data_IF_139480257931
#
_entry.id   IF_139480257931
#
_cell.length_a   1.000
_cell.length_b   1.000
_cell.length_c   1.000
_cell.angle_alpha   90.00
_cell.angle_beta   90.00
_cell.angle_gamma   90.00
#
_symmetry.space_group_name_H-M   'P 1'
#
loop_
_entity.id
_entity.type
_entity.pdbx_description
1 polymer ?
#
# COMPACT_ATOMS: atom_id res chain seq x y z
N UNK A 1 42.61 -6.14 42.23
CA UNK A 1 41.66 -7.17 41.82
C UNK A 1 40.66 -6.27 41.72
N UNK A 2 40.36 -6.24 40.48
CA UNK A 2 39.00 -6.01 39.54
C UNK A 2 38.13 -7.15 39.60
N UNK A 3 36.92 -5.98 40.54
CA UNK A 3 35.55 -6.65 40.88
C UNK A 3 35.14 -6.68 39.37
N UNK A 4 35.03 -8.20 39.08
CA UNK A 4 34.09 -8.90 37.70
C UNK A 4 32.50 -8.29 38.09
N UNK A 5 32.16 -7.18 38.31
CA UNK A 5 30.36 -7.28 38.53
C UNK A 5 29.91 -7.84 37.57
N UNK A 6 29.15 -8.94 37.51
CA UNK A 6 28.33 -9.93 37.13
C UNK A 6 27.30 -8.31 36.98
N UNK A 7 27.51 -7.92 35.29
CA UNK A 7 26.21 -7.04 35.05
C UNK A 7 25.38 -8.05 33.94
N UNK A 8 23.82 -8.49 35.03
CA UNK A 8 23.07 -8.90 34.20
C UNK A 8 22.83 -8.35 32.84
N UNK A 9 22.91 -9.13 31.73
CA UNK A 9 22.62 -8.92 30.51
C UNK A 9 21.31 -8.34 30.42
N UNK A 10 21.00 -7.26 29.68
CA UNK A 10 19.95 -6.96 29.18
C UNK A 10 19.22 -8.23 28.34
N UNK A 11 17.71 -8.24 28.55
CA UNK A 11 17.48 -8.83 28.03
C UNK A 11 16.81 -8.81 26.57
N UNK A 12 17.01 -8.05 26.08
CA UNK A 12 17.55 -7.43 24.68
C UNK A 12 18.92 -7.06 24.21
N UNK A 13 19.31 -7.31 23.16
CA UNK A 13 21.05 -7.16 22.50
C UNK A 13 20.62 -5.88 22.42
N UNK A 14 21.80 -5.04 22.82
CA UNK A 14 21.86 -3.74 21.99
C UNK A 14 21.83 -3.83 20.64
N UNK A 15 21.47 -2.51 20.31
CA UNK A 15 21.48 -2.08 18.77
C UNK A 15 22.53 -2.58 17.96
N UNK A 16 22.90 -2.49 16.99
CA UNK A 16 23.88 -2.91 16.05
C UNK A 16 24.68 -1.61 16.08
N UNK A 17 26.22 -1.70 16.39
CA UNK A 17 26.95 -0.34 16.38
C UNK A 17 27.37 0.62 15.40
N UNK A 18 26.39 -0.08 13.65
CA UNK A 18 26.00 0.77 13.14
C UNK A 18 25.28 2.58 12.86
N UNK A 19 24.59 1.99 13.74
CA UNK A 19 23.28 3.40 14.22
C UNK A 19 24.11 4.64 14.43
N UNK A 20 25.53 4.45 14.98
CA UNK A 20 25.59 6.13 15.18
C UNK A 20 26.19 6.30 13.88
N UNK A 21 26.38 5.94 13.00
CA UNK A 21 26.74 6.43 11.65
C UNK A 21 25.72 7.03 11.14
N UNK A 22 24.40 6.90 10.83
CA UNK A 22 23.33 7.61 10.70
C UNK A 22 22.91 9.07 11.25
N UNK A 23 23.62 9.79 10.99
CA UNK A 23 24.01 11.09 11.27
C UNK A 23 23.48 12.07 10.07
N UNK A 24 22.65 13.16 10.48
CA UNK A 24 22.05 14.49 8.90
C UNK A 24 23.36 14.74 8.70
N UNK A 25 24.56 14.78 8.96
CA UNK A 25 25.77 15.28 7.75
C UNK A 25 26.11 13.92 7.13
N UNK A 26 26.63 12.77 7.84
CA UNK A 26 26.81 11.62 6.57
C UNK A 26 25.48 10.99 5.69
N UNK A 27 24.50 11.82 5.95
CA UNK A 27 22.83 11.29 5.52
C UNK A 27 23.37 12.57 3.84
N UNK A 28 23.46 13.78 4.17
CA UNK A 28 23.68 14.67 3.00
C UNK A 28 25.18 14.30 2.30
N UNK A 29 26.24 14.29 3.05
CA UNK A 29 27.23 13.48 2.51
C UNK A 29 26.96 12.65 1.29
N UNK A 30 26.46 10.93 1.94
CA UNK A 30 26.06 10.17 0.81
C UNK A 30 25.90 10.42 -0.28
N UNK A 31 24.33 11.85 -0.50
CA UNK A 31 23.42 12.39 -1.16
C UNK A 31 24.23 12.77 -2.31
N UNK A 32 25.02 13.74 -1.92
CA UNK A 32 25.84 14.31 -2.67
C UNK A 32 27.06 13.20 -3.52
N UNK A 33 26.97 12.22 -2.95
CA UNK A 33 28.26 11.66 -3.58
C UNK A 33 27.49 10.51 -4.57
N UNK A 34 25.96 10.28 -4.43
CA UNK A 34 25.10 9.54 -5.18
C UNK A 34 24.59 10.66 -6.25
N UNK A 35 24.57 12.13 -6.40
CA UNK A 35 24.18 12.47 -7.48
C UNK A 35 25.80 12.89 -8.14
N UNK A 36 26.64 12.93 -7.34
CA UNK A 36 27.85 13.51 -8.30
C UNK A 36 28.19 11.77 -8.97
N UNK A 37 27.90 10.67 -8.59
CA UNK A 37 27.87 9.33 -8.81
C UNK A 37 26.90 8.93 -10.43
N UNK A 38 25.38 9.95 -9.93
CA UNK A 38 24.90 9.56 -11.33
C UNK A 38 25.00 10.31 -12.13
N UNK A 39 25.70 11.09 -12.50
CA UNK A 39 25.90 12.20 -13.41
C UNK A 39 27.29 11.26 -14.17
N UNK A 40 27.69 10.28 -13.56
CA UNK A 40 28.64 9.81 -13.92
C UNK A 40 28.48 8.56 -15.00
N UNK A 41 26.65 7.89 -15.03
CA UNK A 41 26.16 6.63 -15.43
C UNK A 41 24.68 6.19 -14.98
N UNK A 42 24.26 5.75 -15.47
CA UNK A 42 23.21 5.02 -14.46
C UNK A 42 23.46 3.34 -13.83
N UNK A 43 23.60 3.13 -12.98
CA UNK A 43 23.65 2.15 -11.82
C UNK A 43 25.55 1.84 -11.57
N UNK A 44 26.16 3.22 -11.45
CA UNK A 44 27.40 2.80 -10.34
C UNK A 44 26.89 2.29 -9.25
N UNK A 45 27.04 1.26 -9.04
CA UNK A 45 26.96 0.68 -7.87
C UNK A 45 28.12 1.46 -6.65
N UNK A 46 27.87 2.46 -6.15
CA UNK A 46 28.61 3.38 -5.00
C UNK A 46 30.31 2.03 -5.10
N UNK A 47 31.08 2.10 -5.54
CA UNK A 47 32.12 0.93 -4.98
C UNK A 47 32.35 0.99 -3.34
N UNK A 48 31.63 0.06 -2.53
CA UNK A 48 32.16 0.43 -0.95
C UNK A 48 32.85 0.77 -0.23
N UNK A 49 34.60 0.13 -1.01
CA UNK A 49 35.64 0.17 -0.96
C UNK A 49 36.34 1.33 -1.07
N UNK A 50 35.59 2.30 -1.90
CA UNK A 50 36.24 3.87 -2.13
C UNK A 50 35.03 4.94 -1.09
N UNK A 51 34.55 4.32 -0.47
CA UNK A 51 33.50 5.06 0.53
C UNK A 51 34.29 5.35 1.95
N UNK A 52 34.54 6.39 2.45
CA UNK A 52 35.05 6.55 4.01
C UNK A 52 34.25 5.36 5.13
N UNK A 53 34.35 4.76 5.55
CA UNK A 53 34.09 3.43 6.46
C UNK A 53 32.92 4.30 7.39
N UNK A 54 32.06 5.02 8.03
CA UNK A 54 30.87 5.39 8.47
C UNK A 54 30.36 5.58 7.42
N UNK A 55 30.45 6.21 5.82
CA UNK A 55 29.57 6.10 5.02
C UNK A 55 29.17 4.48 4.34
N UNK A 56 29.71 3.86 4.53
CA UNK A 56 29.57 2.00 3.71
C UNK A 56 28.51 1.81 4.79
N UNK A 57 28.34 1.75 5.79
CA UNK A 57 27.01 1.45 6.83
C UNK A 57 25.84 2.46 6.02
N UNK A 58 25.98 3.08 5.46
CA UNK A 58 24.42 3.93 4.96
C UNK A 58 24.06 3.42 3.77
N UNK A 59 24.72 2.20 3.27
CA UNK A 59 24.67 1.56 1.70
C UNK A 59 24.16 0.09 2.28
N UNK A 60 22.72 0.12 2.08
CA UNK A 60 22.12 -1.46 1.99
C UNK A 60 23.12 -2.22 1.70
N UNK A 61 23.28 -3.61 2.06
CA UNK A 61 24.29 -4.71 2.15
C UNK A 61 23.38 -5.23 0.49
N UNK A 62 23.87 -5.91 -0.50
CA UNK A 62 24.15 -6.95 -1.29
C UNK A 62 23.19 -8.02 -0.33
N UNK A 63 21.77 -8.06 -1.83
CA UNK A 63 21.56 -9.99 -0.95
C UNK A 63 22.49 -10.64 -0.99
N UNK A 64 22.59 -11.56 0.05
CA UNK A 64 23.23 -13.04 0.12
C UNK A 64 23.30 -13.49 -1.05
N UNK A 65 24.39 -14.44 -1.73
CA UNK A 65 24.27 -14.67 -2.75
C UNK A 65 23.83 -16.39 -2.39
N UNK A 66 23.67 -16.68 -0.96
CA UNK A 66 23.12 -17.62 -0.84
C UNK A 66 21.83 -18.10 -0.29
N UNK A 67 20.96 -18.90 -1.23
CA UNK A 67 19.50 -19.20 -1.09
C UNK A 67 18.74 -19.11 0.03
N UNK A 68 19.60 -19.74 1.24
CA UNK A 68 19.54 -20.00 2.19
C UNK A 68 19.95 -18.86 3.66
N UNK A 69 18.85 -18.53 4.57
CA UNK A 69 18.69 -17.65 5.35
C UNK A 69 18.61 -18.31 6.94
N UNK A 70 19.41 -18.04 8.04
CA UNK A 70 18.70 -18.38 9.72
C UNK A 70 17.71 -17.33 9.83
N UNK A 71 16.36 -17.57 10.33
CA UNK A 71 15.82 -16.64 10.99
C UNK A 71 15.58 -17.38 12.16
N UNK A 72 15.86 -16.75 13.11
CA UNK A 72 14.90 -17.82 14.37
C UNK A 72 15.19 -18.66 15.10
N UNK A 73 16.42 -18.99 14.39
CA UNK A 73 17.26 -20.57 14.45
C UNK A 73 16.53 -21.60 13.49
N UNK A 74 15.94 -21.20 13.02
CA UNK A 74 15.64 -21.99 11.70
C UNK A 74 16.31 -21.63 9.85
N UNK A 75 16.62 -22.32 9.23
CA UNK A 75 16.88 -22.20 7.86
C UNK A 75 15.88 -22.48 7.14
N UNK A 76 15.86 -21.19 6.66
CA UNK A 76 14.60 -20.95 5.21
C UNK A 76 15.42 -20.78 4.08
N UNK A 77 15.20 -21.64 3.44
CA UNK A 77 15.73 -21.70 1.76
C UNK A 77 14.81 -21.26 0.89
N UNK A 78 14.84 -19.96 0.10
CA UNK A 78 14.13 -18.52 -0.52
C UNK A 78 13.69 -19.80 -2.11
N UNK A 79 13.99 -20.90 -2.26
CA UNK A 79 13.50 -21.12 -3.35
C UNK A 79 12.66 -23.16 -2.98
N UNK A 80 12.91 -23.12 -1.66
CA UNK A 80 12.12 -24.73 -1.29
C UNK A 80 10.85 -24.43 -2.34
N UNK A 81 10.47 -25.66 -2.81
CA UNK A 81 9.50 -26.20 -3.50
C UNK A 81 8.14 -26.33 -2.22
N UNK A 82 7.18 -25.95 -1.93
CA UNK A 82 6.12 -25.67 -1.04
C UNK A 82 5.93 -27.70 -0.31
N UNK A 83 6.34 -27.67 0.49
CA UNK A 83 6.22 -28.86 1.26
C UNK A 83 4.97 -29.91 0.78
N UNK A 84 5.25 -31.24 0.30
CA UNK A 84 3.96 -31.77 -0.59
C UNK A 84 3.70 -33.26 0.40
N UNK A 85 2.86 -33.81 0.50
CA UNK A 85 1.86 -34.46 1.29
C UNK A 85 3.16 -36.03 1.11
N UNK A 86 3.56 -35.98 0.02
CA UNK A 86 4.64 -37.06 -0.16
C UNK A 86 6.06 -37.26 0.56
N UNK A 87 6.25 -36.11 0.79
CA UNK A 87 7.71 -35.59 1.20
C UNK A 87 7.45 -35.43 2.86
N UNK A 88 6.12 -35.72 3.61
CA UNK A 88 5.51 -35.89 4.94
C UNK A 88 5.10 -37.02 5.17
N UNK A 89 5.60 -38.16 4.09
CA UNK A 89 4.97 -39.43 4.33
C UNK A 89 3.73 -39.42 4.79
N UNK A 90 2.33 -38.53 4.39
CA UNK A 90 1.46 -38.66 4.08
C UNK A 90 0.38 -39.13 2.79
N UNK A 91 -0.68 -40.40 3.29
CA UNK A 91 -1.01 -41.05 2.27
C UNK A 91 -2.20 -39.09 1.80
N UNK A 92 -2.30 -39.62 0.68
CA UNK A 92 -3.05 -38.35 -0.22
C UNK A 92 -4.27 -39.16 -0.67
N UNK A 93 -5.61 -38.16 -0.06
CA UNK A 93 -6.46 -39.16 0.13
C UNK A 93 -7.45 -38.48 -1.18
N UNK A 94 -7.25 -37.65 -2.00
CA UNK A 94 -7.93 -37.04 -2.90
C UNK A 94 -7.18 -36.91 -4.07
N UNK A 95 -7.90 -37.25 -5.50
CA UNK A 95 -7.14 -37.54 -6.68
C UNK A 95 -5.86 -36.40 -6.81
N UNK A 96 -4.99 -37.08 -7.51
CA UNK A 96 -3.72 -35.98 -8.09
C UNK A 96 -4.03 -35.43 -9.28
N UNK A 97 -5.71 -35.36 -9.91
CA UNK A 97 -5.68 -34.59 -10.95
C UNK A 97 -5.20 -33.24 -10.76
N UNK A 98 -5.14 -31.90 -11.64
CA UNK A 98 -5.25 -30.60 -11.78
C UNK A 98 -6.35 -30.09 -11.84
N UNK A 99 -7.92 -30.90 -12.21
CA UNK A 99 -8.92 -30.54 -12.08
C UNK A 99 -9.00 -30.41 -10.54
N UNK A 100 -9.05 -31.35 -9.75
CA UNK A 100 -9.16 -31.43 -8.02
C UNK A 100 -8.81 -30.22 -7.33
N UNK A 101 -7.46 -29.44 -7.86
CA UNK A 101 -6.72 -28.28 -7.54
C UNK A 101 -7.76 -27.12 -7.86
N UNK A 102 -8.12 -27.08 -8.85
CA UNK A 102 -9.00 -26.06 -9.36
C UNK A 102 -10.32 -25.97 -8.86
N UNK A 103 -10.43 -27.03 -8.70
CA UNK A 103 -12.39 -27.30 -7.92
C UNK A 103 -12.19 -28.33 -6.27
N UNK A 104 -11.77 -27.43 -5.52
CA UNK A 104 -11.08 -28.36 -4.36
C UNK A 104 -12.53 -28.76 -3.63
N UNK A 105 -13.77 -27.54 -3.46
CA UNK A 105 -14.71 -27.61 -2.54
C UNK A 105 -15.56 -28.83 -2.97
N UNK A 106 -15.44 -29.77 -3.46
CA UNK A 106 -16.40 -31.85 -3.57
C UNK A 106 -15.60 -32.20 -2.78
N UNK A 107 -13.87 -31.97 -2.77
CA UNK A 107 -13.19 -32.64 -2.06
C UNK A 107 -12.73 -32.34 -0.74
N UNK A 108 -12.93 -31.22 -0.43
CA UNK A 108 -13.20 -30.53 0.82
C UNK A 108 -14.22 -31.06 1.59
N UNK A 109 -15.33 -30.86 1.37
CA UNK A 109 -16.55 -30.89 1.61
C UNK A 109 -16.60 -32.77 2.14
N UNK A 110 -16.49 -33.28 1.35
CA UNK A 110 -15.79 -35.18 1.17
C UNK A 110 -14.85 -35.50 2.04
N UNK A 111 -13.84 -34.46 2.56
CA UNK A 111 -12.74 -34.71 3.33
C UNK A 111 -13.21 -34.19 5.09
N UNK A 112 -14.22 -33.06 4.84
CA UNK A 112 -14.54 -32.66 5.78
C UNK A 112 -15.86 -33.49 6.55
N UNK A 113 -16.65 -34.38 6.11
CA UNK A 113 -17.59 -35.02 6.06
C UNK A 113 -16.89 -36.50 6.60
N UNK A 114 -15.78 -37.32 6.03
CA UNK A 114 -15.10 -37.78 6.35
C UNK A 114 -13.77 -37.78 7.90
N UNK A 115 -13.82 -36.21 7.76
CA UNK A 115 -12.99 -35.96 9.39
C UNK A 115 -14.41 -36.40 10.72
N UNK A 116 -15.68 -35.62 10.07
CA UNK A 116 -16.83 -35.72 11.56
C UNK A 116 -16.94 -37.17 11.49
N UNK A 117 -17.15 -38.05 10.49
CA UNK A 117 -17.69 -39.38 10.73
C UNK A 117 -16.46 -40.18 11.33
N UNK A 118 -14.88 -40.20 11.43
CA UNK A 118 -14.06 -40.56 12.22
C UNK A 118 -13.91 -39.86 13.08
N UNK A 119 -14.15 -38.76 13.76
CA UNK A 119 -14.34 -37.79 15.11
C UNK A 119 -15.41 -38.98 15.46
N UNK A 120 -16.90 -39.05 14.79
CA UNK A 120 -17.95 -39.55 15.57
C UNK A 120 -17.64 -41.11 15.74
N UNK A 121 -16.70 -41.71 15.20
CA UNK A 121 -16.35 -43.49 15.55
C UNK A 121 -15.19 -43.01 16.79
N UNK A 122 -14.45 -42.28 16.65
CA UNK A 122 -13.81 -41.98 17.90
C UNK A 122 -14.62 -41.93 19.28
N UNK A 123 -15.69 -40.92 19.09
CA UNK A 123 -16.02 -40.61 20.13
C UNK A 123 -16.81 -41.95 20.56
N UNK A 124 -17.39 -42.73 19.79
CA UNK A 124 -17.84 -44.23 19.96
C UNK A 124 -17.52 -45.16 20.81
N UNK A 125 -16.10 -45.48 20.15
CA UNK A 125 -14.89 -46.30 20.73
C UNK A 125 -14.38 -46.03 21.83
N UNK A 126 -14.31 -45.02 22.35
CA UNK A 126 -14.29 -43.99 23.62
C UNK A 126 -14.51 -44.17 24.59
N UNK A 127 -16.16 -44.54 24.02
CA UNK A 127 -17.05 -44.95 25.36
C UNK A 127 -17.79 -46.53 25.14
N UNK A 128 -16.87 -47.18 24.51
CA UNK A 128 -17.21 -48.37 24.57
C UNK A 128 -16.00 -49.29 24.73
N UNK A 129 -14.79 -49.02 24.03
CA UNK A 129 -13.06 -49.22 24.55
C UNK A 129 -12.51 -48.85 24.18
N UNK A 130 -11.60 -47.93 25.49
CA UNK A 130 -10.69 -46.72 25.31
C UNK A 130 -9.28 -46.78 25.03
N UNK A 131 -9.07 -48.55 25.06
CA UNK A 131 -7.70 -48.81 24.90
C UNK A 131 -7.26 -49.44 24.15
N UNK A 132 -7.77 -50.11 23.09
CA UNK A 132 -7.78 -50.68 21.41
C UNK A 132 -7.51 -49.65 20.37
N UNK A 133 -8.45 -49.32 20.14
CA UNK A 133 -8.67 -48.40 18.89
C UNK A 133 -8.35 -47.03 18.46
N UNK A 134 -8.04 -46.03 19.62
CA UNK A 134 -7.99 -44.75 19.50
C UNK A 134 -7.14 -44.41 18.51
N UNK A 135 -5.98 -44.73 19.15
CA UNK A 135 -4.46 -44.20 17.98
C UNK A 135 -4.91 -44.25 16.86
N UNK A 136 -5.17 -45.56 16.21
CA UNK A 136 -5.30 -45.39 14.30
C UNK A 136 -6.54 -44.28 14.03
N UNK A 137 -7.74 -44.52 15.19
CA UNK A 137 -8.72 -43.03 14.37
C UNK A 137 -8.08 -42.10 14.94
N UNK A 138 -7.18 -41.27 15.44
CA UNK A 138 -6.29 -40.15 15.83
C UNK A 138 -5.28 -40.38 14.64
N UNK A 139 -4.60 -41.26 14.35
CA UNK A 139 -3.75 -41.43 13.32
C UNK A 139 -4.64 -40.93 11.99
N UNK A 140 -5.74 -41.28 11.01
CA UNK A 140 -6.57 -41.15 10.66
C UNK A 140 -7.43 -39.74 10.59
N UNK A 141 -7.65 -39.63 11.86
CA UNK A 141 -7.94 -37.45 11.94
C UNK A 141 -6.89 -36.91 11.15
N UNK A 142 -5.57 -37.14 11.59
CA UNK A 142 -4.04 -36.16 11.54
C UNK A 142 -4.08 -36.52 9.86
N UNK A 143 -4.18 -37.66 9.54
CA UNK A 143 -4.06 -37.77 7.97
C UNK A 143 -4.79 -36.81 7.23
N UNK A 144 -5.93 -37.35 7.48
CA UNK A 144 -7.67 -35.99 7.13
C UNK A 144 -7.31 -34.58 7.01
N UNK A 145 -6.73 -34.58 8.44
CA UNK A 145 -6.63 -32.94 8.59
C UNK A 145 -5.37 -32.25 7.82
N UNK A 146 -4.66 -32.99 7.46
CA UNK A 146 -2.64 -32.55 6.30
C UNK A 146 -3.50 -32.44 5.02
N UNK A 147 -4.48 -33.59 4.35
CA UNK A 147 -4.81 -33.64 3.24
C UNK A 147 -5.84 -32.21 2.94
N UNK A 148 -6.55 -32.14 4.57
CA UNK A 148 -7.20 -30.93 3.86
C UNK A 148 -6.26 -29.29 3.71
N UNK A 149 -5.31 -29.24 4.91
CA UNK A 149 -4.29 -28.40 4.85
C UNK A 149 -3.49 -28.09 3.64
N UNK A 150 -3.29 -29.08 2.77
CA UNK A 150 -2.65 -29.09 1.73
C UNK A 150 -3.45 -28.93 0.72
N UNK A 151 -4.49 -29.23 1.04
CA UNK A 151 -5.67 -28.58 -0.36
C UNK A 151 -6.30 -27.37 -0.47
N UNK A 152 -6.05 -26.45 1.01
CA UNK A 152 -6.35 -25.09 1.10
C UNK A 152 -5.20 -24.42 0.44
N UNK A 153 -3.94 -24.84 1.16
CA UNK A 153 -2.45 -24.43 0.73
C UNK A 153 -2.34 -24.26 -1.14
N UNK A 154 -2.65 -25.51 -1.32
CA UNK A 154 -2.97 -25.41 -3.03
C UNK A 154 -4.20 -24.37 -3.91
N UNK A 155 -4.95 -24.24 -2.95
CA UNK A 155 -5.81 -23.16 -3.33
C UNK A 155 -5.89 -21.67 -3.56
N UNK A 156 -4.80 -21.26 -2.53
CA UNK A 156 -3.85 -20.06 -2.19
C UNK A 156 -3.53 -19.40 -2.96
N UNK A 157 -2.87 -19.27 -3.96
CA UNK A 157 -2.59 -18.54 -5.63
C UNK A 157 -3.72 -18.00 -6.03
N UNK A 158 -4.86 -19.31 -6.30
CA UNK A 158 -5.97 -18.55 -6.74
C UNK A 158 -6.62 -17.98 -6.32
N UNK A 159 -7.04 -18.34 -4.77
CA UNK A 159 -7.24 -17.06 -4.03
C UNK A 159 -6.45 -15.92 -4.17
N UNK A 160 -5.35 -15.50 -3.77
CA UNK A 160 -4.36 -14.18 -4.34
C UNK A 160 -4.72 -13.59 -5.44
N UNK A 161 -5.13 -14.24 -6.81
CA UNK A 161 -5.33 -13.81 -8.23
C UNK A 161 -6.62 -13.23 -8.09
N UNK A 162 -7.90 -14.17 -7.30
CA UNK A 162 -9.22 -13.23 -7.48
C UNK A 162 -9.46 -12.17 -6.45
N UNK A 163 -8.58 -12.09 -5.22
CA UNK A 163 -8.26 -11.12 -4.15
C UNK A 163 -7.85 -9.73 -5.12
N UNK A 164 -6.47 -10.09 -5.94
CA UNK A 164 -6.62 -8.81 -6.87
C UNK A 164 -7.26 -8.17 -8.13
N UNK A 165 -8.55 -8.96 -8.60
CA UNK A 165 -8.98 -8.77 -9.53
C UNK A 165 -9.79 -8.13 -8.92
N UNK A 166 -10.56 -8.36 -7.62
CA UNK A 166 -11.63 -7.53 -6.98
C UNK A 166 -11.00 -6.24 -6.21
N UNK A 167 -9.66 -6.15 -6.40
CA UNK A 167 -8.81 -4.82 -5.85
C UNK A 167 -8.80 -3.90 -7.10
N UNK A 168 -8.58 -4.94 -8.35
CA UNK A 168 -8.75 -3.72 -9.75
C UNK A 168 -9.98 -3.08 -9.86
N UNK A 169 -10.95 -4.15 -10.02
CA UNK A 169 -12.18 -3.97 -10.04
C UNK A 169 -12.99 -2.69 -9.18
N UNK A 170 -12.67 -2.71 -7.85
CA UNK A 170 -13.15 -1.60 -7.15
C UNK A 170 -12.25 0.03 -7.54
N UNK A 171 -11.04 -0.14 -7.37
CA UNK A 171 -10.19 0.39 -8.36
C UNK A 171 -10.74 1.32 -9.50
N UNK A 172 -11.12 0.72 -10.65
CA UNK A 172 -12.20 0.60 -11.64
C UNK A 172 -13.04 1.53 -11.58
N UNK A 173 -14.10 0.85 -10.91
CA UNK A 173 -15.50 1.51 -10.26
C UNK A 173 -15.30 3.35 -9.43
N UNK A 174 -14.08 3.27 -8.77
CA UNK A 174 -13.67 4.38 -7.85
C UNK A 174 -13.06 5.19 -9.28
N UNK A 175 -12.14 4.74 -9.91
CA UNK A 175 -11.89 6.06 -11.08
C UNK A 175 -12.99 6.52 -12.24
N UNK A 176 -13.86 5.40 -12.32
CA UNK A 176 -15.50 5.62 -13.11
C UNK A 176 -15.80 7.36 -12.12
N UNK A 177 -16.12 6.88 -10.92
CA UNK A 177 -16.64 7.94 -9.99
C UNK A 177 -15.92 9.11 -9.47
N UNK A 178 -14.55 9.15 -10.05
CA UNK A 178 -13.92 10.33 -9.74
C UNK A 178 -14.13 11.27 -11.11
N UNK A 179 -14.20 10.35 -12.72
CA UNK A 179 -14.35 11.46 -13.79
C UNK A 179 -15.43 11.65 -13.70
N UNK A 180 -16.65 11.02 -13.30
CA UNK A 180 -17.65 11.32 -13.31
C UNK A 180 -17.83 13.05 -12.74
N UNK A 181 -17.32 12.85 -11.46
CA UNK A 181 -16.90 14.17 -10.53
C UNK A 181 -16.46 15.06 -11.10
N UNK A 182 -15.45 14.90 -12.07
CA UNK A 182 -14.46 15.77 -12.50
C UNK A 182 -15.65 16.36 -14.12
N UNK A 183 -16.22 15.31 -14.51
CA UNK A 183 -17.50 16.30 -15.11
C UNK A 183 -18.11 17.29 -14.96
N UNK A 184 -18.61 16.17 -13.65
CA UNK A 184 -19.67 17.44 -12.74
C UNK A 184 -19.43 19.07 -12.34
N UNK A 185 -18.33 18.94 -11.77
CA UNK A 185 -17.33 19.84 -11.52
C UNK A 185 -17.19 20.86 -13.01
N UNK A 186 -16.97 20.30 -13.63
CA UNK A 186 -16.45 21.28 -15.00
C UNK A 186 -17.71 21.71 -15.72
N UNK A 187 -18.88 21.11 -15.53
CA UNK A 187 -20.40 21.56 -15.59
C UNK A 187 -21.04 22.97 -15.50
N UNK A 188 -20.39 22.69 -14.02
CA UNK A 188 -20.74 23.49 -12.96
C UNK A 188 -20.04 24.86 -13.01
N UNK A 189 -18.71 24.48 -13.42
CA UNK A 189 -17.63 25.84 -13.79
C UNK A 189 -18.02 26.31 -15.29
N UNK A 190 -18.35 25.91 -15.95
CA UNK A 190 -18.77 26.44 -17.38
C UNK A 190 -20.46 27.17 -17.01
N UNK A 191 -21.33 26.82 -16.08
CA UNK A 191 -22.53 27.32 -15.84
C UNK A 191 -22.05 28.60 -15.28
N UNK A 192 -21.27 28.53 -14.45
CA UNK A 192 -20.94 30.07 -13.40
C UNK A 192 -19.88 30.75 -14.30
N UNK A 193 -19.16 30.56 -15.28
CA UNK A 193 -18.14 31.55 -16.14
C UNK A 193 -20.18 32.07 -16.94
N UNK A 194 -20.72 31.04 -17.59
CA UNK A 194 -21.61 31.42 -18.39
C UNK A 194 -22.62 32.81 -17.73
N UNK A 195 -22.76 32.46 -16.78
CA UNK A 195 -23.87 33.25 -16.08
C UNK A 195 -22.73 34.57 -15.49
N UNK A 196 -21.29 34.29 -15.41
CA UNK A 196 -20.18 36.06 -15.46
C UNK A 196 -20.56 36.97 -16.40
N UNK A 197 -20.08 35.82 -17.45
CA UNK A 197 -20.28 36.88 -19.17
C UNK A 197 -21.81 37.66 -19.22
N UNK A 198 -22.70 36.81 -18.78
CA UNK A 198 -24.42 36.94 -19.11
C UNK A 198 -24.32 38.64 -17.94
N UNK A 199 -23.69 38.24 -16.77
CA UNK A 199 -24.17 39.45 -15.84
C UNK A 199 -23.10 40.57 -16.12
N UNK A 200 -21.69 40.24 -16.84
CA UNK A 200 -20.54 41.44 -17.12
C UNK A 200 -21.65 41.75 -18.86
N UNK A 201 -22.01 41.46 -19.38
CA UNK A 201 -23.13 42.22 -20.52
C UNK A 201 -24.47 42.81 -20.13
N UNK A 202 -24.39 42.29 -19.23
CA UNK A 202 -25.75 43.33 -18.37
C UNK A 202 -25.23 44.68 -17.77
N UNK A 203 -23.87 44.61 -16.84
CA UNK A 203 -23.27 45.80 -15.94
C UNK A 203 -22.95 46.74 -17.58
N UNK A 204 -22.53 46.37 -18.76
CA UNK A 204 -21.56 46.83 -19.32
C UNK A 204 -23.03 47.60 -20.41
N UNK A 205 -24.03 46.87 -20.89
CA UNK A 205 -25.82 47.10 -21.54
C UNK A 205 -25.54 48.71 -20.79
N UNK A 206 -25.65 48.21 -18.99
CA UNK A 206 -26.57 49.75 -18.21
C UNK A 206 -25.15 50.63 -18.12
N UNK A 207 -24.08 50.56 -18.31
CA UNK A 207 -23.02 51.21 -18.27
C UNK A 207 -22.80 52.59 -19.68
N UNK A 208 -23.36 51.76 -21.25
CA UNK A 208 -23.63 52.63 -22.48
C UNK A 208 -25.07 53.01 -22.36
N UNK A 209 -25.89 53.16 -21.18
CA UNK A 209 -26.99 53.98 -21.65
C UNK A 209 -27.00 55.31 -20.59
N UNK A 210 -25.52 55.44 -20.11
CA UNK A 210 -25.42 57.20 -19.37
C UNK A 210 -24.91 58.10 -20.01
N UNK A 211 -23.72 57.68 -21.21
CA UNK A 211 -23.34 58.72 -21.90
C UNK A 211 -23.60 58.83 -23.23
N UNK A 212 -25.05 59.46 -23.35
CA UNK A 212 -25.33 59.95 -25.35
C UNK A 212 -25.02 61.06 -25.29
N UNK A 213 -23.96 61.41 -25.10
CA UNK A 213 -23.68 63.39 -25.52
C UNK A 213 -22.92 64.01 -26.45
N UNK A 214 -22.45 64.71 -27.25
CA UNK A 214 -21.70 64.70 -28.75
C UNK A 214 -20.26 65.04 -28.49
N UNK A 215 -19.56 64.22 -29.89
CA UNK A 215 -17.95 64.20 -29.69
C UNK A 215 -17.57 65.67 -29.78
N UNK A 216 -16.95 66.26 -29.10
CA UNK A 216 -15.81 67.00 -28.84
C UNK A 216 -14.62 67.01 -28.89
N UNK A 217 -14.32 66.85 -30.31
CA UNK A 217 -12.51 66.71 -30.47
C UNK A 217 -12.20 68.34 -29.51
N UNK A 218 -11.00 67.81 -28.42
CA UNK A 218 -10.01 68.68 -27.95
C UNK A 218 -9.59 68.40 -26.82
N UNK A 219 -7.97 68.74 -27.24
CA UNK A 219 -6.55 68.23 -26.86
C UNK A 219 -6.15 68.75 -24.97
N UNK A 220 -5.78 67.83 -24.22
CA UNK A 220 -5.10 68.34 -23.05
C UNK A 220 -5.69 68.80 -22.08
N UNK A 221 -5.96 68.31 -20.92
CA UNK A 221 -6.00 68.37 -19.54
C UNK A 221 -5.88 66.92 -18.52
N UNK A 222 -5.55 67.10 -17.23
CA UNK A 222 -4.41 65.87 -16.34
C UNK A 222 -5.32 64.79 -16.18
N UNK A 223 -4.53 63.93 -15.97
CA UNK A 223 -4.40 62.60 -15.30
C UNK A 223 -4.83 62.94 -13.72
N UNK A 224 -6.83 62.48 -14.08
CA UNK A 224 -6.89 61.80 -12.20
C UNK A 224 -6.21 60.35 -11.69
N UNK A 225 -5.92 60.69 -10.92
CA UNK A 225 -5.36 59.37 -10.18
C UNK A 225 -6.89 59.05 -9.50
N UNK A 226 -7.55 57.86 -9.98
CA UNK A 226 -8.62 57.10 -9.52
C UNK A 226 -7.82 56.16 -8.15
N UNK A 227 -8.45 56.63 -7.01
CA UNK A 227 -8.26 56.21 -5.75
C UNK A 227 -8.12 54.65 -5.48
N UNK A 228 -7.08 54.13 -5.67
CA UNK A 228 -6.78 52.22 -5.77
C UNK A 228 -7.09 51.61 -4.77
N UNK A 229 -7.64 52.30 -3.22
CA UNK A 229 -7.85 51.87 -2.11
C UNK A 229 -9.12 51.24 -2.50
N UNK A 230 -10.47 51.78 -3.23
CA UNK A 230 -11.20 51.29 -3.08
C UNK A 230 -11.49 50.07 -3.86
N UNK A 231 -10.73 49.92 -4.94
CA UNK A 231 -10.49 48.45 -5.47
C UNK A 231 -10.23 47.28 -4.89
N UNK A 232 -9.01 47.94 -3.85
CA UNK A 232 -8.26 46.71 -3.30
C UNK A 232 -9.14 46.46 -2.17
N UNK A 233 -9.93 47.36 -1.33
CA UNK A 233 -10.97 47.00 -0.63
C UNK A 233 -11.88 45.81 -1.27
N UNK A 234 -12.84 46.00 -2.15
CA UNK A 234 -13.47 45.23 -2.66
C UNK A 234 -12.67 43.82 -3.71
N UNK A 235 -11.45 43.47 -3.57
CA UNK A 235 -10.94 42.79 -3.53
C UNK A 235 -10.45 41.94 -2.69
N UNK A 236 -10.36 42.52 -1.44
CA UNK A 236 -10.33 41.99 0.06
C UNK A 236 -11.37 41.41 0.61
N UNK A 237 -12.82 42.13 0.58
CA UNK A 237 -14.47 41.52 1.17
C UNK A 237 -14.64 40.16 -0.11
N UNK A 238 -14.31 40.01 -1.14
CA UNK A 238 -14.49 39.07 -2.51
C UNK A 238 -13.33 37.70 -1.73
N UNK A 239 -12.31 38.17 -1.40
CA UNK A 239 -11.24 36.86 -0.82
C UNK A 239 -12.13 36.83 0.69
N UNK A 240 -12.28 37.40 1.42
CA UNK A 240 -12.77 36.83 2.83
C UNK A 240 -14.09 36.00 2.64
N UNK A 241 -14.83 36.48 1.74
CA UNK A 241 -16.13 35.45 1.29
C UNK A 241 -15.83 34.14 0.93
N UNK A 242 -15.14 33.68 0.22
CA UNK A 242 -14.42 32.91 -0.40
C UNK A 242 -13.63 32.12 0.61
N UNK A 243 -13.36 32.77 1.59
CA UNK A 243 -12.07 31.79 2.22
C UNK A 243 -13.63 31.18 3.63
N UNK A 244 -14.65 32.10 4.16
CA UNK A 244 -16.04 31.74 4.94
C UNK A 244 -16.70 30.64 4.40
N UNK A 245 -17.35 30.64 2.77
CA UNK A 245 -17.22 29.59 2.53
C UNK A 245 -16.91 28.05 2.08
N UNK A 246 -15.23 28.18 2.52
CA UNK A 246 -14.68 27.14 2.08
C UNK A 246 -14.14 26.28 3.38
N UNK A 247 -14.43 27.29 4.67
CA UNK A 247 -14.06 27.10 6.34
C UNK A 247 -15.56 26.62 6.69
N UNK A 248 -16.58 26.72 5.91
CA UNK A 248 -17.79 25.77 6.09
C UNK A 248 -18.02 24.41 5.78
N UNK A 249 -17.12 23.82 5.01
CA UNK A 249 -16.92 22.84 4.38
C UNK A 249 -16.42 21.77 4.98
N UNK A 250 -15.72 21.55 6.14
CA UNK A 250 -15.22 20.06 6.87
C UNK A 250 -16.65 20.04 8.19
#
# INVERSE_FOLDING_TARGET
MAEQQNRVAPPFPTPPPFYTHFTKQNISQLQQLRKEASDHGPKAALDLLSLPPELRYLVPPAPPAEDHYRTFGAAINLHAPDASLGDANIEQLYPADPAATLHPQPHLIALSRSLLTTFLSLVGIMSHDPTGFYEERVQSLQTIMFNIHDLINRYRPHQARESLALMMEDRLVSMKDEIRRIEDAKAGVEQIMAGLIQAGESQNAERQGEDGGPVGVDAGGPLRKVSDKGAMEKQRSAWAAIESETAGSW
#
